data_IF_882036211924
#
_entry.id   IF_882036211924
#
_cell.length_a   1.000
_cell.length_b   1.000
_cell.length_c   1.000
_cell.angle_alpha   90.00
_cell.angle_beta   90.00
_cell.angle_gamma   90.00
#
_symmetry.space_group_name_H-M   'P 1'
#
loop_
_entity.id
_entity.type
_entity.pdbx_description
1 polymer ?
#
# COMPACT_ATOMS: atom_id res chain seq x y z
N UNK A 1 9.80 -0.34 15.36
CA UNK A 1 9.83 0.50 14.50
C UNK A 1 10.65 1.65 14.39
N UNK A 2 10.56 2.79 15.33
CA UNK A 2 11.28 4.10 15.35
C UNK A 2 12.73 3.55 15.54
N UNK A 3 13.26 2.65 16.77
CA UNK A 3 14.22 2.54 16.66
C UNK A 3 15.25 2.35 15.05
N UNK A 4 14.52 1.67 14.13
CA UNK A 4 15.18 1.34 12.75
C UNK A 4 15.02 1.63 11.91
N UNK A 5 14.01 3.22 11.79
CA UNK A 5 13.95 4.38 11.15
C UNK A 5 13.23 5.64 12.31
N UNK A 6 14.31 6.38 12.62
CA UNK A 6 14.02 7.43 13.33
C UNK A 6 13.80 9.01 12.67
N UNK A 7 13.97 8.70 11.12
CA UNK A 7 13.74 9.51 9.93
C UNK A 7 12.11 9.47 9.99
N UNK A 8 11.45 8.87 10.42
CA UNK A 8 9.63 8.29 10.74
C UNK A 8 9.53 9.77 11.42
N UNK A 9 10.14 10.43 12.02
CA UNK A 9 9.65 11.57 12.79
C UNK A 9 9.84 12.90 12.08
N UNK A 10 10.31 12.80 10.93
CA UNK A 10 10.51 13.89 10.13
C UNK A 10 9.34 14.12 9.06
N UNK A 11 8.25 12.97 9.00
CA UNK A 11 7.21 12.81 8.20
C UNK A 11 6.24 13.96 8.51
N UNK A 12 5.70 14.48 7.80
CA UNK A 12 4.10 15.46 7.99
C UNK A 12 2.97 14.18 8.21
N UNK A 13 2.45 14.21 9.28
CA UNK A 13 1.14 13.21 9.48
C UNK A 13 -0.30 13.48 8.48
N UNK A 14 -0.26 14.94 7.98
CA UNK A 14 -1.26 15.06 6.99
C UNK A 14 -0.79 14.71 5.71
N UNK A 15 0.06 15.26 5.30
CA UNK A 15 1.22 15.04 4.10
C UNK A 15 1.20 14.25 3.91
N UNK A 16 1.93 13.06 4.25
CA UNK A 16 2.88 12.01 4.53
C UNK A 16 2.34 10.33 4.90
N UNK A 17 2.01 10.30 6.45
CA UNK A 17 1.85 9.10 6.91
C UNK A 17 0.65 8.85 6.80
N UNK A 18 -0.49 9.84 7.14
CA UNK A 18 -1.88 9.11 7.15
C UNK A 18 -2.13 8.96 5.34
N UNK A 19 -2.30 9.67 4.30
CA UNK A 19 -2.83 9.22 3.02
C UNK A 19 -1.67 8.30 2.81
N UNK A 20 -0.53 7.67 2.99
CA UNK A 20 -0.18 6.68 2.77
C UNK A 20 -0.79 5.23 3.58
N UNK A 21 -0.73 5.48 4.50
CA UNK A 21 -1.32 4.96 5.94
C UNK A 21 -3.07 4.44 5.13
N UNK A 22 -3.85 5.29 4.84
CA UNK A 22 -4.95 4.73 4.27
C UNK A 22 -4.90 3.88 3.25
N UNK A 23 -4.32 4.44 2.02
CA UNK A 23 -3.40 3.26 0.99
C UNK A 23 -3.61 2.10 1.21
N UNK A 24 -2.15 2.12 2.03
CA UNK A 24 -2.01 0.50 2.49
C UNK A 24 -2.99 -0.37 3.50
N UNK A 25 -3.86 0.54 4.01
CA UNK A 25 -5.32 -0.40 4.65
C UNK A 25 -6.15 -0.70 3.92
N UNK A 26 -6.91 0.58 3.41
CA UNK A 26 -7.97 0.61 2.69
C UNK A 26 -7.38 -0.23 1.34
N UNK A 27 -7.11 0.40 0.33
CA UNK A 27 -6.86 0.44 -0.67
C UNK A 27 -5.77 -1.20 -1.04
N UNK A 28 -4.42 -1.22 -0.50
CA UNK A 28 -4.06 -2.66 -0.62
C UNK A 28 -4.71 -3.90 -0.23
N UNK A 29 -5.44 -3.16 1.21
CA UNK A 29 -5.67 -4.67 2.08
C UNK A 29 -5.01 -5.42 2.83
N UNK A 30 -3.58 -4.47 3.08
CA UNK A 30 -2.55 -5.26 4.36
C UNK A 30 -2.43 -4.66 5.63
N UNK A 31 -1.92 -5.68 6.36
CA UNK A 31 -1.63 -5.49 8.03
C UNK A 31 -0.61 -4.93 8.05
N UNK A 32 -1.15 -4.13 9.01
CA UNK A 32 -0.06 -3.18 9.67
C UNK A 32 1.11 -3.74 10.43
N UNK A 33 1.25 -5.19 10.72
CA UNK A 33 2.38 -5.85 10.65
C UNK A 33 3.42 -5.62 9.62
N UNK A 34 2.91 -5.43 8.79
CA UNK A 34 4.07 -5.17 7.76
C UNK A 34 4.85 -4.04 7.66
N UNK A 35 4.41 -3.08 7.80
CA UNK A 35 4.81 -1.35 8.53
C UNK A 35 5.61 -1.43 9.07
N UNK A 36 5.34 -2.64 10.49
CA UNK A 36 6.32 -2.11 11.54
C UNK A 36 7.45 -2.97 11.65
N UNK A 37 7.67 -3.76 10.13
CA UNK A 37 9.01 -4.61 9.76
C UNK A 37 9.52 -3.74 8.71
N UNK A 38 8.83 -3.32 7.69
CA UNK A 38 8.98 -2.16 6.67
C UNK A 38 8.87 -0.59 6.96
N UNK A 39 9.29 0.46 7.61
CA UNK A 39 8.68 1.33 8.01
C UNK A 39 9.47 2.51 6.66
N UNK A 40 10.40 1.57 5.76
CA UNK A 40 10.90 2.75 5.09
C UNK A 40 9.35 2.71 3.72
N UNK A 41 8.10 2.47 3.89
CA UNK A 41 7.32 2.20 3.33
C UNK A 41 7.21 3.87 2.72
N UNK A 42 6.69 4.42 4.32
CA UNK A 42 6.46 5.78 4.13
C UNK A 42 7.72 6.66 3.71
N UNK A 43 8.91 6.16 3.23
CA UNK A 43 9.89 7.02 2.53
C UNK A 43 9.45 7.03 0.76
N UNK A 44 8.42 6.11 0.21
CA UNK A 44 8.51 6.00 -1.02
C UNK A 44 7.22 7.15 -1.36
N UNK A 45 7.09 7.41 -2.75
CA UNK A 45 6.03 8.59 -3.20
C UNK A 45 4.99 7.51 -3.17
N UNK A 46 3.82 7.91 -2.67
CA UNK A 46 2.62 7.43 -2.96
C UNK A 46 2.38 7.21 -4.65
N UNK A 47 2.36 8.48 -5.45
CA UNK A 47 2.05 8.56 -6.42
C UNK A 47 2.91 8.09 -7.62
N UNK A 48 4.25 8.08 -7.46
CA UNK A 48 5.08 7.76 -8.43
C UNK A 48 5.44 6.52 -8.09
N UNK A 49 5.57 5.53 -7.18
CA UNK A 49 5.76 4.35 -6.78
C UNK A 49 5.20 3.30 -6.05
N UNK A 50 4.52 3.60 -5.35
CA UNK A 50 3.15 2.72 -4.44
C UNK A 50 1.89 2.38 -5.57
N UNK A 51 1.25 3.38 -5.66
CA UNK A 51 0.36 3.15 -6.77
C UNK A 51 0.34 2.84 -7.46
N UNK A 52 1.57 2.86 -8.68
CA UNK A 52 1.60 2.11 -9.98
C UNK A 52 2.20 1.18 -9.64
N UNK A 53 2.60 0.48 -9.03
CA UNK A 53 3.04 -0.43 -8.57
C UNK A 53 2.58 -1.49 -7.83
N UNK A 54 1.37 -1.68 -6.81
CA UNK A 54 0.07 -1.96 -6.75
C UNK A 54 -0.92 -2.00 -7.54
N UNK A 55 -0.96 -1.04 -8.55
CA UNK A 55 -1.61 -1.50 -9.78
C UNK A 55 -1.63 -2.68 -10.66
N UNK A 56 0.26 -2.27 -10.82
CA UNK A 56 0.97 -3.82 -12.09
C UNK A 56 0.48 -5.66 -11.03
N UNK A 57 0.37 -4.92 -9.75
CA UNK A 57 1.16 -6.33 -9.17
C UNK A 57 -0.51 -6.93 -9.26
N UNK A 58 -1.78 -6.22 -8.90
CA UNK A 58 -3.20 -6.12 -8.82
C UNK A 58 -3.68 -6.84 -10.36
N UNK A 59 -3.21 -6.77 -11.81
CA UNK A 59 -3.65 -6.15 -12.57
C UNK A 59 -2.81 -8.07 -13.45
N UNK A 60 -1.32 -8.53 -12.95
CA UNK A 60 -0.80 -9.55 -12.85
C UNK A 60 -1.08 -10.80 -11.76
N UNK A 61 -2.41 -10.21 -11.27
CA UNK A 61 -2.82 -11.26 -9.66
C UNK A 61 -1.69 -11.77 -9.01
N UNK A 62 -0.71 -11.08 -8.61
CA UNK A 62 0.40 -11.55 -7.88
C UNK A 62 0.67 -10.71 -6.72
N UNK A 63 0.97 -11.03 -5.31
CA UNK A 63 1.05 -10.12 -4.24
C UNK A 63 2.38 -10.54 -3.75
N UNK A 64 3.41 -9.18 -3.90
CA UNK A 64 5.14 -9.03 -3.55
C UNK A 64 5.20 -8.50 -1.91
N UNK A 65 5.86 -8.60 -1.05
CA UNK A 65 6.49 -8.21 0.07
C UNK A 65 6.72 -7.26 0.02
N UNK A 66 6.61 -6.14 0.73
CA UNK A 66 6.61 -4.25 0.53
C UNK A 66 8.47 -4.04 0.05
N UNK A 67 9.31 -4.68 0.31
CA UNK A 67 10.44 -4.70 0.14
C UNK A 67 11.02 -5.05 -1.13
N UNK A 68 9.87 -6.42 -1.75
CA UNK A 68 10.15 -6.82 -3.06
C UNK A 68 9.44 -6.00 -4.25
N UNK A 69 8.37 -5.26 -3.70
CA UNK A 69 7.51 -4.19 -4.66
C UNK A 69 8.16 -3.23 -4.79
N UNK A 70 8.76 -2.52 -3.48
CA UNK A 70 9.10 -0.89 -3.34
C UNK A 70 10.64 -0.85 -3.59
N UNK A 71 11.46 -1.80 -3.03
CA UNK A 71 12.54 -1.67 -3.09
C UNK A 71 13.25 -1.64 -4.46
N UNK A 72 12.70 -2.44 -5.22
CA UNK A 72 13.68 -3.36 -6.50
C UNK A 72 13.64 -1.73 -7.50
N UNK A 73 14.63 -2.08 -8.23
CA UNK A 73 14.28 -1.12 -9.41
C UNK A 73 13.94 -1.59 -10.25
N UNK A 74 13.19 -0.22 -11.57
CA UNK A 74 12.31 -0.80 -12.21
C UNK A 74 12.22 -1.77 -12.97
N UNK A 75 13.51 -2.27 -13.66
CA UNK A 75 13.68 -3.40 -14.51
C UNK A 75 13.19 -4.52 -13.99
N UNK A 76 14.41 -4.71 -13.10
CA UNK A 76 14.08 -5.70 -11.90
C UNK A 76 12.41 -6.16 -11.36
N UNK A 77 11.78 -5.01 -10.91
CA UNK A 77 10.59 -5.11 -10.63
C UNK A 77 9.50 -6.19 -11.80
N UNK A 78 9.54 -5.49 -13.41
CA UNK A 78 9.04 -6.08 -14.16
C UNK A 78 9.42 -7.29 -14.55
N UNK A 79 10.67 -7.55 -14.21
CA UNK A 79 10.93 -8.82 -14.53
C UNK A 79 10.43 -10.04 -13.81
N UNK A 80 10.07 -9.57 -12.16
CA UNK A 80 9.58 -10.30 -11.60
C UNK A 80 7.85 -10.75 -11.87
N UNK A 81 7.08 -9.54 -12.10
CA UNK A 81 6.07 -9.52 -13.00
C UNK A 81 6.00 -10.77 -13.48
N UNK A 82 6.21 -10.48 -14.60
CA UNK A 82 6.33 -11.37 -15.61
C UNK A 82 6.92 -13.28 -15.13
N UNK A 83 7.67 -13.62 -14.27
CA UNK A 83 8.01 -14.92 -14.21
C UNK A 83 7.11 -15.41 -13.11
N UNK A 84 5.94 -14.55 -12.47
CA UNK A 84 5.18 -15.18 -11.52
C UNK A 84 3.80 -15.51 -12.44
N UNK A 85 3.39 -15.01 -13.29
CA UNK A 85 2.76 -15.60 -14.43
C UNK A 85 2.39 -16.84 -14.25
N UNK A 86 3.50 -17.69 -14.08
CA UNK A 86 3.09 -19.53 -14.28
C UNK A 86 3.26 -20.03 -13.13
N UNK A 87 2.93 -19.44 -12.08
CA UNK A 87 2.66 -20.42 -10.59
C UNK A 87 1.68 -19.81 -9.90
N UNK A 88 0.83 -20.40 -9.33
CA UNK A 88 -0.69 -20.12 -9.21
C UNK A 88 -0.23 -19.87 -7.41
N UNK A 89 0.33 -19.04 -6.84
CA UNK A 89 0.31 -18.71 -5.35
C UNK A 89 -0.85 -17.86 -5.20
N UNK A 90 -2.44 -17.90 -4.68
CA UNK A 90 -3.53 -16.97 -5.05
C UNK A 90 -3.33 -15.82 -3.62
N UNK A 91 -2.93 -14.50 -4.03
CA UNK A 91 -2.62 -13.50 -2.82
C UNK A 91 -4.06 -13.89 -2.35
N UNK A 92 -4.52 -14.18 -1.11
CA UNK A 92 -5.57 -13.75 -0.39
C UNK A 92 -6.16 -12.20 -0.33
N UNK A 93 -6.17 -12.05 -1.27
CA UNK A 93 -6.49 -11.04 -1.82
C UNK A 93 -8.36 -10.95 -0.96
N UNK A 94 -9.03 -11.04 -0.13
CA UNK A 94 -9.97 -11.04 0.18
C UNK A 94 -10.68 -9.44 -0.63
N UNK A 95 -10.79 -9.89 -2.26
CA UNK A 95 -11.43 -8.71 -3.28
C UNK A 95 -13.13 -9.02 -2.87
N UNK A 96 -13.28 -7.74 -1.95
CA UNK A 96 -15.15 -7.24 -1.70
C UNK A 96 -15.09 -6.61 -3.06
N UNK A 97 -15.21 -7.10 -4.28
CA UNK A 97 -15.88 -5.89 -5.12
C UNK A 97 -17.11 -6.35 -5.01
N UNK A 98 -18.10 -5.57 -4.09
CA UNK A 98 -19.19 -5.13 -4.58
C UNK A 98 -18.94 -3.42 -5.10
N UNK A 99 -19.34 -3.12 -6.11
CA UNK A 99 -19.46 -2.07 -7.02
C UNK A 99 -20.24 -1.21 -6.35
N UNK A 100 -21.24 -1.32 -4.90
CA UNK A 100 -23.04 -0.97 -4.61
C UNK A 100 -22.37 0.29 -3.46
N UNK A 101 -21.57 0.35 -2.57
CA UNK A 101 -21.52 0.85 -1.82
C UNK A 101 -21.07 1.94 -1.74
N UNK A 102 -20.22 2.65 -2.64
CA UNK A 102 -19.00 3.63 -2.44
C UNK A 102 -20.15 5.04 -3.14
N UNK A 103 -21.33 5.27 -1.75
CA UNK A 103 -21.65 6.98 -1.65
C UNK A 103 -21.26 7.40 -0.46
N UNK A 104 -21.77 6.03 0.70
CA UNK A 104 -22.27 6.87 1.66
C UNK A 104 -21.20 6.86 3.05
N UNK A 105 -20.01 6.75 2.67
CA UNK A 105 -19.20 5.89 4.11
C UNK A 105 -17.85 7.45 4.07
N UNK A 106 -17.56 8.17 3.00
CA UNK A 106 -16.17 9.13 3.47
C UNK A 106 -17.24 10.28 3.82
N UNK A 107 -18.47 10.49 4.21
CA UNK A 107 -18.53 12.01 4.67
C UNK A 107 -19.00 12.06 5.65
N UNK A 108 -18.92 10.82 6.94
CA UNK A 108 -19.22 10.73 8.06
C UNK A 108 -18.67 10.71 9.10
N UNK A 109 -16.56 10.55 9.02
CA UNK A 109 -15.85 10.69 9.29
C UNK A 109 -14.84 11.72 9.79
N UNK A 110 -14.94 12.83 9.17
CA UNK A 110 -14.58 13.92 9.25
C UNK A 110 -15.58 15.26 9.79
N UNK A 111 -16.78 15.07 10.06
CA UNK A 111 -17.68 15.80 10.71
C UNK A 111 -18.48 15.73 11.99
N UNK A 112 -17.26 15.40 12.70
CA UNK A 112 -17.96 15.24 14.38
C UNK A 112 -16.25 15.60 15.57
N UNK A 113 -15.98 16.86 14.63
CA UNK A 113 -14.74 17.80 15.57
C UNK A 113 -14.82 19.46 15.37
N UNK A 114 -16.37 19.66 15.11
CA UNK A 114 -16.59 21.59 15.63
C UNK A 114 -18.15 21.98 15.64
N UNK A 115 -18.11 21.62 17.51
CA UNK A 115 -18.50 21.91 18.45
C UNK A 115 -17.60 21.78 19.75
#
# INVERSE_FOLDING_TARGET
MFRRFPSLFCYSVEENLEPKFDYFVVEMGRELKELIVFPQYFSFSLENRIKPRHKMCVEKGVCFSLPVMLKSREPRFRDRLEVCCSSSMPCTLRIKHDPGELELAGSRIWKKNQL
#
